data_IF_102673799933
#
_entry.id   IF_102673799933
#
_cell.length_a   1.000
_cell.length_b   1.000
_cell.length_c   1.000
_cell.angle_alpha   90.00
_cell.angle_beta   90.00
_cell.angle_gamma   90.00
#
_symmetry.space_group_name_H-M   'P 1'
#
loop_
_entity.id
_entity.type
_entity.pdbx_description
1 polymer ?
#
# COMPACT_ATOMS: atom_id res chain seq x y z
N UNK A 1 -0.75 -5.16 29.84
CA UNK A 1 0.22 -6.51 28.77
C UNK A 1 1.08 -5.21 27.94
N UNK A 2 2.05 -5.68 27.99
CA UNK A 2 2.95 -4.38 27.40
C UNK A 2 2.74 -5.03 25.82
N UNK A 3 2.23 -4.49 24.67
CA UNK A 3 2.53 -4.74 23.42
C UNK A 3 4.13 -4.67 23.14
N UNK A 4 5.11 -5.72 22.58
CA UNK A 4 6.05 -5.71 22.12
C UNK A 4 5.67 -5.14 20.30
N UNK A 5 5.18 -4.80 20.52
CA UNK A 5 5.33 -3.98 18.78
C UNK A 5 6.82 -3.79 18.05
N UNK A 6 6.92 -5.14 16.89
CA UNK A 6 8.53 -4.85 16.66
C UNK A 6 9.12 -3.41 15.92
N UNK A 7 10.12 -3.42 16.36
CA UNK A 7 10.82 -2.06 16.31
C UNK A 7 11.27 -1.83 15.18
N UNK A 8 10.71 -1.92 13.77
CA UNK A 8 11.35 -1.90 12.57
C UNK A 8 10.61 -0.58 12.06
N UNK A 9 9.58 0.16 12.56
CA UNK A 9 10.08 2.28 12.32
C UNK A 9 9.00 2.30 13.40
N UNK A 10 9.32 3.36 14.20
CA UNK A 10 8.66 3.65 15.07
C UNK A 10 7.85 4.22 14.63
N UNK A 11 6.30 4.05 14.52
CA UNK A 11 4.77 4.17 13.89
C UNK A 11 5.13 4.51 12.63
N UNK A 12 5.08 4.03 11.98
CA UNK A 12 5.41 4.22 9.95
C UNK A 12 4.02 4.80 9.82
N UNK A 13 4.45 5.83 9.07
CA UNK A 13 2.84 6.77 8.17
C UNK A 13 3.01 5.60 6.82
N UNK A 14 1.57 5.35 6.46
CA UNK A 14 0.98 4.91 5.81
C UNK A 14 -0.02 6.17 5.18
N UNK A 15 0.44 6.52 3.76
CA UNK A 15 -0.42 7.29 2.93
C UNK A 15 -1.56 5.88 1.99
N UNK A 16 -3.05 6.28 1.97
CA UNK A 16 -4.34 5.15 1.52
C UNK A 16 -4.73 6.00 0.45
N UNK A 17 -4.41 5.52 -0.57
CA UNK A 17 -5.15 5.83 -2.42
C UNK A 17 -6.24 5.07 -2.34
N UNK A 18 -7.23 5.94 -2.72
CA UNK A 18 -8.32 5.40 -3.22
C UNK A 18 -9.62 4.75 -1.92
N UNK A 19 -10.82 4.24 -2.43
CA UNK A 19 -11.43 3.88 -1.57
C UNK A 19 -12.30 2.37 -1.86
N UNK A 20 -12.93 1.85 -1.11
CA UNK A 20 -13.50 0.45 -0.57
C UNK A 20 -13.67 -0.17 0.34
N UNK A 21 -13.77 -1.12 0.56
CA UNK A 21 -14.07 -1.99 2.19
C UNK A 21 -12.81 -3.10 2.00
N UNK A 22 -12.15 -3.25 0.96
CA UNK A 22 -11.20 -4.09 1.05
C UNK A 22 -9.53 -2.99 1.60
N UNK A 23 -10.33 -1.88 0.76
CA UNK A 23 -8.85 -0.74 1.49
C UNK A 23 -8.91 -0.57 2.67
N UNK A 24 -10.41 0.03 2.95
CA UNK A 24 -10.53 0.45 4.12
C UNK A 24 -10.25 -0.90 5.45
N UNK A 25 -10.15 -2.20 5.07
CA UNK A 25 -9.53 -3.42 5.69
C UNK A 25 -8.27 -3.50 5.52
N UNK A 26 -7.33 -3.72 4.57
CA UNK A 26 -6.20 -3.14 4.76
C UNK A 26 -5.87 -2.10 5.67
N UNK A 27 -6.00 -0.93 5.50
CA UNK A 27 -6.19 0.63 6.14
C UNK A 27 -5.92 0.10 7.46
N UNK A 28 -6.90 -0.78 8.24
CA UNK A 28 -7.21 -1.14 9.25
C UNK A 28 -6.19 -1.70 10.46
N UNK A 29 -6.08 -2.69 9.40
CA UNK A 29 -5.18 -3.89 9.75
C UNK A 29 -3.47 -3.21 10.10
N UNK A 30 -3.48 -2.07 9.25
CA UNK A 30 -2.12 -1.28 8.68
C UNK A 30 -2.34 -0.64 10.30
N UNK A 31 -2.87 0.06 10.38
CA UNK A 31 -3.54 1.29 11.79
C UNK A 31 -2.73 -0.19 13.65
N UNK A 32 -3.85 -1.11 13.60
CA UNK A 32 -3.63 -2.11 14.58
C UNK A 32 -2.41 -2.88 14.49
N UNK A 33 -1.68 -3.10 13.66
CA UNK A 33 -0.08 -3.05 13.21
C UNK A 33 0.93 -1.93 14.03
N UNK A 34 0.17 -1.03 14.32
CA UNK A 34 1.28 0.92 14.55
C UNK A 34 1.25 1.76 13.82
N UNK A 35 0.36 1.42 12.19
CA UNK A 35 0.72 2.37 11.24
C UNK A 35 -0.10 3.49 11.82
N UNK A 36 0.58 4.90 11.59
CA UNK A 36 -0.31 6.25 11.39
C UNK A 36 -1.32 6.58 10.23
N UNK A 37 -1.62 6.28 9.79
CA UNK A 37 -2.81 6.26 8.14
C UNK A 37 -3.03 7.72 8.22
N UNK A 38 -2.78 8.28 6.54
CA UNK A 38 -2.89 9.37 6.40
C UNK A 38 -3.74 9.31 4.74
N UNK A 39 -4.76 9.84 4.18
CA UNK A 39 -5.69 9.68 3.20
C UNK A 39 -5.09 10.90 2.30
N UNK A 40 -4.41 10.48 1.05
CA UNK A 40 -3.88 10.84 -0.21
C UNK A 40 -5.34 11.10 -1.17
N UNK A 41 -5.04 11.91 -2.36
CA UNK A 41 -6.26 12.37 -3.25
C UNK A 41 -6.34 11.16 -4.37
N UNK A 42 -7.07 10.82 -5.12
CA UNK A 42 -6.52 9.82 -6.19
C UNK A 42 -6.76 11.07 -7.17
N UNK A 43 -5.38 10.79 -8.06
CA UNK A 43 -4.55 12.14 -8.74
C UNK A 43 -3.55 11.35 -9.64
N UNK A 44 -3.47 11.68 -11.49
CA UNK A 44 -2.57 11.28 -11.86
C UNK A 44 -1.71 12.12 -11.91
N UNK A 45 -1.42 13.39 -11.35
CA UNK A 45 -0.01 14.06 -11.07
C UNK A 45 0.28 14.01 -10.38
N UNK A 46 1.97 13.87 -10.53
CA UNK A 46 2.73 13.57 -9.52
C UNK A 46 3.39 14.49 -8.90
N UNK A 47 3.52 15.58 -9.61
CA UNK A 47 3.38 16.79 -7.68
C UNK A 47 2.02 17.31 -7.22
N UNK A 48 1.13 16.59 -7.14
CA UNK A 48 -0.12 16.53 -6.39
C UNK A 48 -0.11 15.21 -5.14
N UNK A 49 0.33 14.38 -6.25
CA UNK A 49 0.89 13.05 -5.24
C UNK A 49 2.17 13.48 -4.04
N UNK A 50 2.72 13.84 -4.75
CA UNK A 50 4.25 14.51 -3.45
C UNK A 50 3.43 15.70 -2.39
N UNK A 51 2.91 16.79 -3.22
CA UNK A 51 2.16 17.09 -1.88
C UNK A 51 1.60 16.49 -1.01
N UNK A 52 0.68 15.93 -1.43
CA UNK A 52 0.12 14.60 -0.27
C UNK A 52 0.78 14.09 0.51
N UNK A 53 1.85 13.53 -0.02
CA UNK A 53 3.12 12.63 1.12
C UNK A 53 3.55 13.83 1.93
N UNK A 54 3.85 14.76 1.71
CA UNK A 54 4.48 16.39 2.44
C UNK A 54 3.54 16.70 3.49
N UNK A 55 2.48 16.41 3.27
CA UNK A 55 0.89 17.25 3.40
C UNK A 55 1.22 15.97 5.01
N UNK A 56 1.15 14.58 4.47
CA UNK A 56 0.74 13.49 5.37
C UNK A 56 2.19 13.41 6.50
N UNK A 57 3.34 13.48 6.24
CA UNK A 57 4.64 13.76 6.80
C UNK A 57 4.44 14.88 7.70
N UNK A 58 3.76 15.96 7.47
CA UNK A 58 4.29 16.96 8.40
C UNK A 58 3.07 17.14 9.44
N UNK A 59 1.36 16.50 9.10
CA UNK A 59 0.48 16.04 9.89
C UNK A 59 0.82 14.75 11.07
N UNK A 60 1.40 13.69 10.56
CA UNK A 60 2.04 12.73 11.08
C UNK A 60 3.44 12.80 12.18
N UNK A 61 3.88 14.11 11.86
CA UNK A 61 5.54 14.57 12.26
C UNK A 61 6.61 13.45 12.05
N UNK A 62 5.80 12.06 11.13
CA UNK A 62 7.10 10.88 10.66
C UNK A 62 6.90 10.77 9.10
N UNK A 63 8.07 10.48 8.93
CA UNK A 63 7.90 10.09 7.53
C UNK A 63 6.84 9.26 6.97
N UNK A 64 6.64 9.52 5.58
CA UNK A 64 5.97 8.41 4.90
C UNK A 64 6.89 7.18 4.34
N UNK A 65 6.32 6.18 4.83
CA UNK A 65 7.34 4.88 4.36
C UNK A 65 6.38 3.59 3.35
N UNK A 66 5.08 3.89 3.17
CA UNK A 66 4.29 2.85 3.22
C UNK A 66 3.06 3.93 2.09
N UNK A 67 3.07 3.44 0.88
CA UNK A 67 1.57 3.82 0.06
C UNK A 67 0.93 2.89 0.27
N UNK A 68 -0.44 2.86 0.73
CA UNK A 68 -1.81 1.69 0.09
C UNK A 68 -2.26 2.37 -0.89
N UNK A 69 -2.15 1.83 -2.07
CA UNK A 69 -2.99 2.21 -3.37
C UNK A 69 -4.34 1.26 -4.22
N UNK A 70 -5.20 1.79 -3.89
CA UNK A 70 -5.99 1.08 -4.98
C UNK A 70 -6.91 1.63 -5.72
N UNK A 71 -5.94 1.59 -7.36
CA UNK A 71 -6.14 2.26 -8.42
C UNK A 71 -7.34 1.71 -9.53
N UNK A 72 -7.95 0.88 -8.43
CA UNK A 72 -9.82 0.56 -9.72
C UNK A 72 -9.23 0.53 -11.00
N UNK A 73 -7.85 -0.35 -11.64
CA UNK A 73 -7.62 -0.60 -12.50
C UNK A 73 -6.96 0.96 -13.61
N UNK A 74 -6.76 1.75 -12.17
CA UNK A 74 -6.18 2.98 -13.11
C UNK A 74 -4.48 3.16 -12.91
N UNK A 75 -3.51 2.66 -13.55
CA UNK A 75 -2.54 2.31 -13.80
C UNK A 75 -1.60 3.79 -13.55
N UNK A 76 -2.06 4.96 -14.24
CA UNK A 76 -1.59 6.20 -14.29
C UNK A 76 -1.29 6.84 -12.63
N UNK A 77 -2.36 6.34 -12.12
CA UNK A 77 -2.48 7.30 -10.61
C UNK A 77 -1.53 6.58 -9.86
N UNK A 78 -1.57 5.15 -10.05
CA UNK A 78 -0.31 4.25 -9.23
C UNK A 78 1.16 4.75 -9.82
N UNK A 79 1.13 4.85 -10.94
CA UNK A 79 2.67 5.94 -11.59
C UNK A 79 3.00 6.81 -11.03
N UNK A 80 1.89 7.88 -10.81
CA UNK A 80 1.85 8.81 -10.45
C UNK A 80 2.14 9.52 -8.94
N UNK A 81 1.87 8.11 -7.89
CA UNK A 81 2.38 8.31 -6.56
C UNK A 81 3.88 7.33 -6.70
N UNK A 82 3.96 6.48 -7.63
CA UNK A 82 5.13 5.83 -7.72
C UNK A 82 6.59 7.20 -7.89
N UNK A 83 6.26 7.37 -8.75
CA UNK A 83 6.97 8.86 -9.06
C UNK A 83 7.43 9.45 -8.19
N UNK A 84 6.47 10.25 -6.88
CA UNK A 84 6.36 11.74 -6.37
C UNK A 84 7.33 10.60 -4.81
N UNK A 85 6.71 9.38 -5.14
CA UNK A 85 7.08 8.77 -3.86
C UNK A 85 8.42 7.96 -3.99
N UNK A 86 9.16 8.02 -4.78
CA UNK A 86 10.30 7.39 -5.07
C UNK A 86 11.24 8.76 -5.45
N UNK A 87 11.27 9.55 -5.51
CA UNK A 87 11.68 11.05 -5.18
C UNK A 87 11.79 11.61 -3.69
N UNK A 88 10.25 11.29 -2.68
CA UNK A 88 10.35 11.93 -1.56
C UNK A 88 11.12 11.14 -0.85
N UNK A 89 11.22 9.37 -1.28
CA UNK A 89 11.88 8.84 -0.34
C UNK A 89 13.56 9.00 -0.57
N UNK A 90 13.98 9.54 -1.98
CA UNK A 90 15.60 10.06 -2.32
C UNK A 90 16.04 11.09 -1.24
N UNK A 91 15.07 12.28 -1.98
CA UNK A 91 15.28 13.46 -0.52
C UNK A 91 15.76 13.49 0.81
N UNK A 92 14.60 12.62 1.07
CA UNK A 92 14.75 11.95 2.71
C UNK A 92 15.89 10.77 3.25
N UNK A 93 16.24 10.35 1.97
CA UNK A 93 17.71 9.12 2.43
C UNK A 93 16.82 7.89 3.06
N UNK A 94 15.41 8.01 2.73
CA UNK A 94 14.85 6.28 3.03
C UNK A 94 14.39 5.48 2.31
N UNK A 95 13.97 4.42 2.73
CA UNK A 95 13.13 3.34 1.74
C UNK A 95 11.58 2.97 2.46
N UNK A 96 11.10 2.36 1.21
CA UNK A 96 9.96 2.45 1.15
C UNK A 96 9.17 1.33 0.81
N UNK A 97 7.69 1.01 0.72
CA UNK A 97 6.96 0.05 0.08
C UNK A 97 5.51 0.74 -0.39
N UNK A 98 5.04 0.49 -1.63
CA UNK A 98 3.62 0.49 -2.33
C UNK A 98 2.94 -0.70 -2.51
N UNK A 99 2.00 -0.54 -1.93
CA UNK A 99 0.84 -1.98 -1.92
C UNK A 99 0.02 -1.71 -2.41
N UNK A 100 -0.26 -2.33 -3.81
CA UNK A 100 -1.49 -1.68 -4.64
C UNK A 100 -2.87 -2.89 -3.86
N UNK A 101 -3.65 -2.66 -4.20
CA UNK A 101 -4.75 -3.53 -4.12
C UNK A 101 -5.82 -3.51 -5.41
N UNK A 102 -5.62 -4.41 -6.20
CA UNK A 102 -6.83 -4.29 -7.55
C UNK A 102 -7.91 -4.91 -7.69
N UNK A 103 -8.90 -5.12 -8.76
CA UNK A 103 -9.88 -6.18 -9.19
C UNK A 103 -9.16 -7.58 -9.22
N UNK A 104 -9.13 -8.75 -8.79
CA UNK A 104 -8.93 -9.95 -9.73
C UNK A 104 -8.87 -9.75 -11.31
N UNK A 105 -7.77 -9.73 -12.00
CA UNK A 105 -7.64 -9.83 -13.37
C UNK A 105 -6.84 -8.46 -13.74
N UNK A 106 -6.68 -7.57 -13.01
CA UNK A 106 -6.03 -6.43 -13.13
C UNK A 106 -4.63 -6.71 -13.67
N UNK A 107 -3.77 -6.59 -14.86
CA UNK A 107 -2.07 -6.68 -15.05
C UNK A 107 -1.40 -5.80 -14.34
N UNK A 108 -1.25 -6.48 -13.49
CA UNK A 108 -0.06 -5.61 -12.63
C UNK A 108 1.47 -5.58 -12.78
N UNK A 109 1.77 -6.19 -13.98
CA UNK A 109 3.24 -6.99 -13.84
C UNK A 109 4.06 -5.32 -14.30
N UNK A 110 3.07 -4.84 -15.17
CA UNK A 110 4.10 -3.98 -16.15
C UNK A 110 4.17 -2.77 -14.50
N UNK A 111 2.75 -2.42 -14.07
CA UNK A 111 2.73 -1.07 -12.94
C UNK A 111 3.83 -1.72 -11.99
N UNK A 112 3.88 -2.92 -11.26
CA UNK A 112 5.09 -3.59 -10.43
C UNK A 112 6.27 -3.37 -10.92
N UNK A 113 7.13 -3.81 -11.69
CA UNK A 113 7.99 -3.25 -12.17
C UNK A 113 8.45 -1.65 -12.68
N UNK A 114 7.72 -1.19 -12.70
CA UNK A 114 7.58 0.27 -12.90
C UNK A 114 8.07 1.05 -11.39
N UNK A 115 6.97 0.74 -10.79
CA UNK A 115 7.12 0.94 -9.26
C UNK A 115 8.31 1.00 -8.26
N UNK A 116 8.70 -0.80 -8.80
CA UNK A 116 9.85 -1.24 -8.14
C UNK A 116 10.84 -0.50 -8.40
N UNK A 117 12.34 -0.38 -7.57
CA UNK A 117 13.39 0.32 -7.55
C UNK A 117 14.28 0.15 -6.14
N UNK A 118 15.05 1.13 -6.34
CA UNK A 118 16.34 0.58 -5.22
C UNK A 118 16.25 1.06 -3.82
N UNK A 119 14.93 2.15 -3.68
CA UNK A 119 14.20 2.39 -2.46
C UNK A 119 12.90 2.08 -2.14
N UNK A 120 12.10 1.41 -3.68
CA UNK A 120 11.25 1.23 -3.24
C UNK A 120 10.67 -0.36 -3.83
N UNK A 121 10.51 -1.21 -2.65
CA UNK A 121 9.29 -2.41 -2.56
C UNK A 121 8.25 -2.29 -3.49
N UNK A 122 7.55 -3.20 -5.09
CA UNK A 122 6.38 -2.87 -4.78
C UNK A 122 6.12 -4.03 -4.66
N UNK A 123 4.52 -4.21 -4.76
CA UNK A 123 3.52 -5.36 -4.54
C UNK A 123 2.41 -5.05 -4.65
N UNK A 124 1.86 -6.59 -5.43
CA UNK A 124 0.33 -5.71 -5.41
C UNK A 124 -0.58 -7.63 -5.15
N UNK A 125 -1.82 -7.11 -4.42
CA UNK A 125 -2.66 -8.03 -4.22
C UNK A 125 -4.05 -7.79 -4.91
N UNK A 126 -4.40 -8.92 -5.90
CA UNK A 126 -5.56 -9.00 -6.53
C UNK A 126 -6.46 -10.15 -6.08
N UNK A 127 -7.58 -9.57 -5.62
CA UNK A 127 -8.71 -9.61 -4.72
C UNK A 127 -9.97 -9.19 -5.33
N UNK A 128 -10.93 -9.91 -5.66
CA UNK A 128 -12.32 -9.41 -5.83
C UNK A 128 -13.31 -8.71 -4.47
N UNK A 129 -12.43 -8.44 -3.32
CA UNK A 129 -13.33 -8.02 -2.34
C UNK A 129 -12.31 -6.40 -1.83
N UNK A 130 -12.00 -5.83 -3.75
CA UNK A 130 -11.64 -4.58 -3.17
C UNK A 130 -12.71 -3.64 -2.38
N UNK A 131 -13.76 -3.57 -3.43
CA UNK A 131 -14.80 -2.74 -3.40
C UNK A 131 -16.11 -3.30 -1.66
N UNK A 132 -15.90 -4.64 -1.60
CA UNK A 132 -16.90 -5.37 -0.26
C UNK A 132 -16.63 -6.71 -0.35
N UNK A 133 -17.05 -7.50 0.53
CA UNK A 133 -16.87 -8.71 1.22
C UNK A 133 -17.47 -9.25 2.78
N UNK A 134 -17.75 -10.75 2.66
CA UNK A 134 -17.36 -11.27 3.95
C UNK A 134 -16.57 -10.81 4.94
N UNK A 135 -16.84 -10.21 6.19
CA UNK A 135 -15.95 -9.35 7.34
C UNK A 135 -14.62 -10.20 7.52
N UNK A 136 -14.64 -11.68 7.16
CA UNK A 136 -13.70 -12.93 7.29
C UNK A 136 -12.28 -12.41 6.74
N UNK A 137 -13.09 -12.05 5.12
CA UNK A 137 -11.93 -12.60 3.83
C UNK A 137 -11.45 -10.79 4.36
N UNK A 138 -12.44 -9.53 4.41
CA UNK A 138 -12.01 -8.42 4.83
C UNK A 138 -10.09 -8.60 5.32
N UNK A 139 -10.81 -9.05 6.44
CA UNK A 139 -9.44 -9.28 7.81
C UNK A 139 -8.35 -9.72 6.80
N UNK A 140 -8.82 -11.64 6.42
CA UNK A 140 -7.94 -11.96 5.59
C UNK A 140 -6.95 -11.35 4.54
N UNK A 141 -7.12 -10.20 3.99
CA UNK A 141 -7.02 -9.46 2.59
C UNK A 141 -5.93 -8.28 3.62
N UNK A 142 -6.37 -7.56 4.88
CA UNK A 142 -5.86 -6.73 5.62
C UNK A 142 -4.81 -7.12 5.94
N UNK A 143 -4.74 -7.99 6.57
CA UNK A 143 -3.97 -9.59 7.38
C UNK A 143 -2.44 -9.62 6.41
N UNK A 144 -2.84 -10.09 4.98
CA UNK A 144 -2.17 -10.14 4.18
C UNK A 144 -1.00 -9.12 3.94
N UNK A 145 -1.79 -7.69 3.36
CA UNK A 145 -1.35 -6.39 3.35
C UNK A 145 -0.66 -5.74 4.50
N UNK A 146 -0.46 -6.01 5.28
CA UNK A 146 0.06 -5.98 6.65
C UNK A 146 1.48 -6.91 6.55
N UNK A 147 1.53 -7.88 6.23
CA UNK A 147 2.55 -8.68 6.28
C UNK A 147 3.31 -8.35 5.09
N UNK A 148 2.80 -7.59 3.88
CA UNK A 148 3.37 -7.62 2.69
C UNK A 148 4.31 -6.10 2.42
N UNK A 149 3.82 -5.15 3.30
CA UNK A 149 4.02 -3.88 3.89
C UNK A 149 5.39 -4.35 4.41
N UNK A 150 5.53 -5.60 5.42
CA UNK A 150 6.12 -5.61 6.63
C UNK A 150 7.98 -6.22 6.24
N UNK A 151 8.76 -5.78 7.15
CA UNK A 151 10.11 -5.92 7.18
C UNK A 151 10.29 -8.25 7.13
N UNK A 152 9.12 -8.48 6.98
CA UNK A 152 9.44 -10.40 7.31
C UNK A 152 9.10 -10.58 5.92
N UNK A 153 8.50 -9.32 5.07
CA UNK A 153 8.33 -9.61 3.93
C UNK A 153 9.44 -8.44 3.09
N UNK A 154 10.34 -8.32 3.32
CA UNK A 154 11.67 -7.39 3.30
C UNK A 154 12.14 -7.44 1.65
N UNK A 155 12.14 -9.17 1.45
CA UNK A 155 12.84 -9.43 0.34
C UNK A 155 11.70 -9.69 -0.70
N UNK A 156 10.28 -9.61 -0.50
CA UNK A 156 9.14 -9.90 -1.35
C UNK A 156 9.16 -8.16 -2.10
N UNK A 157 9.40 -8.78 -3.34
CA UNK A 157 9.09 -7.56 -4.52
C UNK A 157 8.72 -8.02 -5.78
N UNK A 158 7.82 -7.18 -6.35
CA UNK A 158 7.69 -7.52 -7.43
C UNK A 158 6.27 -8.81 -7.73
N UNK A 159 6.20 -8.97 -6.28
CA UNK A 159 5.30 -10.50 -6.37
C UNK A 159 3.53 -9.57 -6.65
N UNK A 160 2.68 -10.20 -7.26
CA UNK A 160 1.18 -10.10 -7.71
C UNK A 160 0.80 -11.68 -7.00
N UNK A 161 0.39 -11.07 -5.66
CA UNK A 161 -0.79 -12.67 -4.86
C UNK A 161 -2.26 -12.29 -5.05
N UNK A 162 -2.31 -13.45 -5.55
CA UNK A 162 -4.05 -13.16 -5.86
C UNK A 162 -4.83 -14.30 -4.61
N UNK A 163 -5.23 -13.11 -3.94
CA UNK A 163 -6.32 -14.11 -2.74
C UNK A 163 -7.50 -14.25 -3.63
N UNK A 164 -8.37 -15.63 -2.86
CA UNK A 164 -9.25 -16.05 -3.62
C UNK A 164 -9.68 -16.21 -4.75
N UNK A 165 -8.64 -16.60 -5.38
CA UNK A 165 -8.67 -17.79 -7.09
C UNK A 165 -9.43 -19.06 -6.66
N UNK A 166 -9.69 -19.66 -5.26
CA UNK A 166 -10.22 -20.65 -5.00
C UNK A 166 -11.70 -20.50 -4.59
N UNK A 167 -12.36 -18.92 -4.65
CA UNK A 167 -13.82 -19.11 -4.00
C UNK A 167 -14.20 -18.66 -5.60
N UNK A 168 -13.73 -18.95 -6.66
CA UNK A 168 -14.58 -18.80 -7.67
C UNK A 168 -14.77 -20.55 -7.91
N UNK A 169 -16.32 -20.95 -7.95
CA UNK A 169 -16.43 -22.40 -8.79
C UNK A 169 -16.02 -21.90 -9.65
N UNK A 170 -15.23 -22.78 -10.44
CA UNK A 170 -15.35 -23.17 -11.84
C UNK A 170 -16.42 -23.36 -12.08
#
# INVERSE_FOLDING_TARGET
MSRTVPSWLDDPVCLVVGTGAGVEAAAHELAAAGATIARGPLTENAAEALAALETAQRAARDPVTIVLHASGNQDIAARAYGEAFTQYLAEANLKGTILLIEPVGADMAVALKTLAGPRVRANAIGTTYVTGGAREKLRALGALAAYLVSEYAAYVCGAHLGVDRSDRAV
#
